data_IF_455707582695
#
_entry.id   IF_455707582695
#
_cell.length_a   1.000
_cell.length_b   1.000
_cell.length_c   1.000
_cell.angle_alpha   90.00
_cell.angle_beta   90.00
_cell.angle_gamma   90.00
#
_symmetry.space_group_name_H-M   'P 1'
#
loop_
_entity.id
_entity.type
_entity.pdbx_description
1 polymer ?
#
# COMPACT_ATOMS: atom_id res chain seq x y z
N UNK A 1 -22.69 -16.91 11.71
CA UNK A 1 -22.43 -16.22 10.48
C UNK A 1 -23.28 -14.78 10.26
N UNK A 2 -22.63 -13.75 11.18
CA UNK A 2 -22.16 -12.97 11.31
C UNK A 2 -20.92 -11.74 10.95
N UNK A 3 -19.71 -12.09 10.91
CA UNK A 3 -18.78 -12.10 11.32
C UNK A 3 -18.01 -10.91 9.26
N UNK A 4 -18.83 -10.56 8.72
CA UNK A 4 -18.41 -9.66 7.85
C UNK A 4 -19.71 -9.07 6.77
N UNK A 5 -20.19 -8.49 8.32
CA UNK A 5 -21.40 -7.11 7.76
C UNK A 5 -20.44 -5.52 7.44
N UNK A 6 -20.11 -5.62 6.69
CA UNK A 6 -19.40 -4.35 6.23
C UNK A 6 -19.76 -3.07 6.98
N UNK A 7 -19.04 -2.70 7.62
CA UNK A 7 -19.35 -1.66 8.66
C UNK A 7 -19.83 -0.65 8.19
N UNK A 8 -19.46 -0.40 6.94
CA UNK A 8 -19.17 0.93 6.13
C UNK A 8 -20.88 0.39 5.74
N UNK A 9 -21.52 -0.50 5.11
CA UNK A 9 -22.75 -0.49 4.92
C UNK A 9 -23.88 -0.41 5.90
N UNK A 10 -23.50 -0.76 6.91
CA UNK A 10 -24.85 -0.91 8.15
C UNK A 10 -24.59 0.69 8.53
N UNK A 11 -23.16 1.90 8.86
CA UNK A 11 -23.04 2.80 8.63
C UNK A 11 -23.93 3.93 7.99
N UNK A 12 -23.68 3.82 6.64
CA UNK A 12 -25.29 4.49 5.54
C UNK A 12 -25.90 3.98 5.48
N UNK A 13 -26.75 2.36 5.76
CA UNK A 13 -27.78 2.01 6.21
C UNK A 13 -28.63 2.60 7.37
N UNK A 14 -27.89 2.81 8.56
CA UNK A 14 -28.56 3.45 9.62
C UNK A 14 -29.30 5.05 9.52
N UNK A 15 -27.86 5.97 8.60
CA UNK A 15 -28.01 7.38 7.95
C UNK A 15 -28.89 7.30 7.47
N UNK A 16 -29.41 6.98 6.56
CA UNK A 16 -30.06 7.07 5.04
C UNK A 16 -31.48 6.45 6.13
N UNK A 17 -31.84 5.75 6.92
CA UNK A 17 -32.66 5.10 7.63
C UNK A 17 -32.59 6.15 8.90
N UNK A 18 -32.13 6.93 9.32
CA UNK A 18 -32.52 7.83 10.28
C UNK A 18 -33.08 9.11 9.93
N UNK A 19 -32.16 9.66 8.30
CA UNK A 19 -33.38 10.42 7.67
C UNK A 19 -34.20 10.17 7.19
N UNK A 20 -34.98 8.82 6.43
CA UNK A 20 -36.29 8.65 6.03
C UNK A 20 -37.13 8.74 7.12
N UNK A 21 -36.63 8.19 8.41
CA UNK A 21 -37.19 8.09 10.06
C UNK A 21 -38.07 9.58 10.28
N UNK A 22 -36.86 10.83 10.19
CA UNK A 22 -36.75 12.17 10.16
C UNK A 22 -38.32 12.81 9.24
N UNK A 23 -38.25 12.23 8.23
CA UNK A 23 -38.95 12.84 7.16
C UNK A 23 -40.32 11.94 7.22
N UNK A 24 -40.77 10.68 7.39
CA UNK A 24 -41.66 10.21 7.59
C UNK A 24 -42.56 10.57 8.63
N UNK A 25 -41.75 10.95 9.91
CA UNK A 25 -42.33 11.25 11.25
C UNK A 25 -43.01 12.96 10.81
N UNK A 26 -42.00 13.61 10.33
CA UNK A 26 -42.33 15.24 10.28
C UNK A 26 -43.47 15.87 9.33
N UNK A 27 -43.21 14.77 8.03
CA UNK A 27 -43.62 15.22 6.64
C UNK A 27 -44.61 13.99 6.27
N UNK A 28 -45.19 12.87 7.55
CA UNK A 28 -46.26 12.31 7.18
C UNK A 28 -47.85 12.81 7.14
N UNK A 29 -48.67 13.08 6.39
CA UNK A 29 -49.98 13.02 6.47
C UNK A 29 -50.64 12.69 7.55
N UNK A 30 -49.85 11.27 8.57
CA UNK A 30 -49.78 10.93 9.61
C UNK A 30 -49.96 12.05 11.17
N UNK A 31 -49.41 12.79 10.81
CA UNK A 31 -49.31 13.97 11.63
C UNK A 31 -50.25 14.60 11.89
N UNK A 32 -51.11 15.02 10.77
CA UNK A 32 -52.41 15.92 11.12
C UNK A 32 -53.82 14.94 11.29
N UNK A 33 -53.54 13.96 11.64
CA UNK A 33 -54.41 12.77 12.39
C UNK A 33 -54.48 12.41 13.38
N UNK A 34 -53.13 12.63 13.99
CA UNK A 34 -52.54 12.64 15.62
C UNK A 34 -53.29 14.14 15.83
N UNK A 35 -53.36 15.36 15.42
CA UNK A 35 -53.38 16.50 15.99
C UNK A 35 -54.73 17.06 15.83
N UNK A 36 -55.67 16.06 15.08
CA UNK A 36 -57.19 15.93 14.99
C UNK A 36 -57.80 15.43 16.06
N UNK A 37 -58.67 15.93 16.94
CA UNK A 37 -59.06 15.11 17.86
C UNK A 37 -60.50 14.47 16.94
N UNK A 38 -60.00 13.68 15.96
CA UNK A 38 -61.04 12.67 15.27
C UNK A 38 -60.92 11.02 15.48
N UNK A 39 -60.87 10.21 16.55
CA UNK A 39 -61.91 9.46 16.73
C UNK A 39 -61.74 8.43 15.48
N UNK A 40 -60.49 8.25 14.85
CA UNK A 40 -60.43 7.16 13.96
C UNK A 40 -59.59 6.34 14.11
N UNK A 41 -59.05 5.07 14.16
CA UNK A 41 -57.70 4.44 14.47
C UNK A 41 -56.67 4.83 15.71
N UNK A 42 -57.53 4.75 17.28
CA UNK A 42 -56.54 4.56 18.03
C UNK A 42 -55.84 2.79 18.48
N UNK A 43 -55.48 2.63 17.26
CA UNK A 43 -54.61 0.83 17.81
C UNK A 43 -53.86 0.90 18.31
N UNK A 44 -52.97 2.31 18.55
CA UNK A 44 -51.55 2.48 19.16
C UNK A 44 -51.70 3.64 20.43
N UNK A 45 -52.16 3.55 21.81
CA UNK A 45 -52.17 4.77 22.49
C UNK A 45 -50.94 6.08 22.42
N UNK A 46 -49.65 4.98 22.31
CA UNK A 46 -48.33 5.50 22.92
C UNK A 46 -47.77 5.90 20.94
N UNK A 47 -48.28 6.14 20.66
CA UNK A 47 -47.85 6.45 19.06
C UNK A 47 -47.02 7.53 18.80
N UNK A 48 -47.70 8.73 19.44
CA UNK A 48 -46.89 9.85 19.69
C UNK A 48 -45.62 10.09 20.03
N UNK A 49 -45.83 9.77 21.75
CA UNK A 49 -44.39 9.15 22.17
C UNK A 49 -43.37 8.50 21.40
N UNK A 50 -44.02 7.54 20.87
CA UNK A 50 -42.73 6.24 20.27
C UNK A 50 -42.28 7.13 19.08
N UNK A 51 -42.88 7.98 18.26
CA UNK A 51 -42.50 8.93 17.05
C UNK A 51 -41.47 9.96 17.50
N UNK A 52 -42.03 10.60 18.13
CA UNK A 52 -40.99 11.62 19.16
C UNK A 52 -39.44 11.05 19.64
N UNK A 53 -39.36 9.69 20.45
CA UNK A 53 -38.55 8.86 20.68
C UNK A 53 -37.72 8.79 19.18
N UNK A 54 -38.34 8.03 18.72
CA UNK A 54 -37.39 7.58 17.39
C UNK A 54 -37.38 9.28 16.41
N UNK A 55 -37.56 10.31 16.44
CA UNK A 55 -37.12 11.42 16.15
C UNK A 55 -35.95 11.77 16.80
N UNK A 56 -36.20 11.75 18.02
CA UNK A 56 -35.22 12.04 19.14
C UNK A 56 -33.75 10.94 18.94
N UNK A 57 -33.81 10.26 18.87
CA UNK A 57 -32.77 9.09 18.61
C UNK A 57 -32.36 9.67 16.99
N UNK A 58 -33.07 9.19 16.02
CA UNK A 58 -32.42 9.70 14.56
C UNK A 58 -31.52 10.87 14.68
N UNK A 59 -32.18 11.96 15.30
CA UNK A 59 -31.47 13.27 15.28
C UNK A 59 -30.33 13.02 16.19
N UNK A 60 -30.19 12.54 17.76
CA UNK A 60 -29.30 12.23 18.49
C UNK A 60 -28.03 11.21 17.10
N UNK A 61 -28.08 9.99 16.50
CA UNK A 61 -27.38 9.29 15.74
C UNK A 61 -26.77 10.16 14.36
N UNK A 62 -27.61 11.17 13.54
CA UNK A 62 -26.94 11.92 12.72
C UNK A 62 -25.99 13.32 13.42
N UNK A 63 -26.25 13.62 14.42
CA UNK A 63 -25.25 14.32 15.38
C UNK A 63 -24.34 13.83 16.00
N UNK A 64 -24.38 12.44 15.97
CA UNK A 64 -23.04 11.79 16.58
C UNK A 64 -22.41 11.38 15.41
N UNK A 65 -22.95 10.74 14.21
CA UNK A 65 -22.19 10.97 13.33
C UNK A 65 -21.23 12.45 12.32
N UNK A 66 -21.98 13.34 12.58
CA UNK A 66 -21.17 14.92 12.16
C UNK A 66 -20.13 14.90 13.50
N UNK A 67 -20.50 14.50 14.47
CA UNK A 67 -19.25 14.71 15.29
C UNK A 67 -18.23 13.78 15.44
N UNK A 68 -18.35 12.59 15.04
CA UNK A 68 -17.63 11.88 14.68
C UNK A 68 -16.91 12.24 13.88
N UNK A 69 -17.28 12.21 12.62
CA UNK A 69 -16.74 13.03 11.34
C UNK A 69 -15.88 14.14 11.60
N UNK A 70 -15.98 15.04 12.06
CA UNK A 70 -15.54 16.73 12.44
C UNK A 70 -14.46 15.96 13.60
N UNK A 71 -14.67 15.27 14.69
CA UNK A 71 -13.86 15.17 15.45
C UNK A 71 -12.44 14.18 15.61
N UNK A 72 -12.99 13.04 14.95
CA UNK A 72 -12.53 11.69 14.84
C UNK A 72 -11.62 11.61 13.45
N UNK A 73 -12.86 11.71 12.31
CA UNK A 73 -12.36 10.69 11.08
C UNK A 73 -11.37 12.24 10.53
N UNK A 74 -11.88 13.50 10.43
CA UNK A 74 -11.10 14.34 9.63
C UNK A 74 -9.62 14.61 10.19
N UNK A 75 -9.70 14.91 11.24
CA UNK A 75 -7.68 14.89 11.98
C UNK A 75 -7.42 13.73 11.44
N UNK A 76 -8.02 12.52 12.21
CA UNK A 76 -7.24 11.18 11.51
C UNK A 76 -6.49 11.06 10.04
N UNK A 77 -7.51 11.55 9.42
CA UNK A 77 -7.24 11.69 7.91
C UNK A 77 -6.00 12.80 7.60
N UNK A 78 -6.43 13.84 8.33
CA UNK A 78 -5.24 14.53 8.39
C UNK A 78 -3.65 13.92 8.35
N UNK A 79 -3.70 13.87 9.79
CA UNK A 79 -2.74 12.51 10.31
C UNK A 79 -1.74 11.87 9.23
N UNK A 80 -2.58 11.13 8.60
CA UNK A 80 -2.41 9.95 7.50
C UNK A 80 -1.74 10.94 6.34
N UNK A 81 -2.33 11.94 5.83
CA UNK A 81 -1.75 12.19 4.78
C UNK A 81 -0.80 13.52 5.02
N UNK A 82 -0.44 13.65 6.19
CA UNK A 82 1.04 14.49 6.55
C UNK A 82 2.30 13.31 7.12
N UNK A 83 1.86 12.25 7.65
CA UNK A 83 3.06 11.07 7.38
C UNK A 83 3.38 10.77 6.19
N UNK A 84 2.60 10.26 5.46
CA UNK A 84 2.57 9.95 4.25
C UNK A 84 3.60 10.64 3.37
N UNK A 85 2.82 12.36 3.34
CA UNK A 85 3.81 13.13 2.80
C UNK A 85 5.24 13.37 3.50
N UNK A 86 5.16 12.98 4.41
CA UNK A 86 6.72 12.93 5.39
C UNK A 86 7.88 11.94 4.67
N UNK A 87 6.94 10.49 4.14
CA UNK A 87 7.68 9.34 3.73
C UNK A 87 7.70 9.13 2.29
N UNK A 88 6.67 9.94 1.75
CA UNK A 88 6.55 9.30 0.54
C UNK A 88 7.81 9.93 -0.65
N UNK A 89 8.99 10.63 -0.21
CA UNK A 89 10.19 10.75 -0.88
C UNK A 89 10.92 9.30 -0.26
N UNK A 90 11.15 9.00 0.62
CA UNK A 90 11.77 8.04 1.01
C UNK A 90 10.99 6.16 0.15
N UNK A 91 9.75 6.56 0.33
CA UNK A 91 9.13 5.01 -0.43
C UNK A 91 9.63 5.00 -1.89
N UNK A 92 9.30 6.56 -2.28
CA UNK A 92 10.32 6.83 -3.77
C UNK A 92 11.81 5.98 -4.69
N UNK A 93 12.41 6.31 -3.72
CA UNK A 93 13.94 5.61 -3.22
C UNK A 93 13.51 4.57 -3.29
N UNK A 94 12.77 3.65 -2.37
CA UNK A 94 13.20 2.24 -1.75
C UNK A 94 12.55 1.50 -3.68
N UNK A 95 11.37 2.13 -4.06
CA UNK A 95 10.56 1.79 -5.44
C UNK A 95 11.50 2.09 -6.85
N UNK A 96 12.52 3.14 -5.99
CA UNK A 96 13.17 3.24 -7.40
C UNK A 96 14.73 1.95 -7.35
N UNK A 97 15.26 1.75 -6.10
CA UNK A 97 16.26 0.68 -5.92
C UNK A 97 15.54 -0.50 -6.32
N UNK A 98 14.55 -0.86 -5.74
CA UNK A 98 13.77 -2.14 -6.19
C UNK A 98 13.65 -2.26 -7.64
N UNK A 99 13.35 -1.11 -8.60
CA UNK A 99 13.46 -1.07 -10.07
C UNK A 99 13.69 -1.53 -10.42
N UNK A 100 15.57 -0.55 -10.55
CA UNK A 100 17.30 -0.69 -10.91
C UNK A 100 16.83 -2.07 -10.88
N UNK A 101 16.76 -3.29 -9.58
CA UNK A 101 17.28 -4.88 -9.32
C UNK A 101 16.36 -5.28 -10.31
N UNK A 102 15.25 -5.55 -10.24
CA UNK A 102 13.85 -6.44 -10.86
C UNK A 102 14.27 -6.47 -12.40
N UNK A 103 14.40 -4.87 -13.12
CA UNK A 103 14.53 -4.49 -14.70
C UNK A 103 16.21 -5.12 -14.96
N UNK A 104 17.14 -5.08 -14.05
CA UNK A 104 18.26 -4.97 -14.37
C UNK A 104 18.10 -6.89 -15.03
N UNK A 105 17.71 -7.64 -14.01
CA UNK A 105 17.41 -9.07 -13.90
C UNK A 105 16.42 -8.67 -15.47
N UNK A 106 15.14 -8.88 -15.39
CA UNK A 106 14.90 -8.93 -16.69
C UNK A 106 15.16 -8.42 -18.46
N UNK A 107 16.19 -7.76 -17.88
CA UNK A 107 16.61 -7.28 -19.40
C UNK A 107 17.30 -7.76 -19.40
N UNK A 108 18.53 -8.54 -18.30
CA UNK A 108 19.71 -9.32 -18.76
C UNK A 108 19.16 -10.62 -19.18
N UNK A 109 18.00 -11.14 -19.03
CA UNK A 109 17.25 -12.35 -19.32
C UNK A 109 16.38 -12.37 -20.49
N UNK A 110 16.34 -10.98 -21.04
CA UNK A 110 15.07 -10.68 -22.45
C UNK A 110 13.74 -10.84 -21.82
N UNK A 111 13.76 -11.07 -20.57
CA UNK A 111 12.01 -10.93 -20.33
C UNK A 111 11.34 -9.76 -20.16
N UNK A 112 10.14 -9.70 -21.47
CA UNK A 112 9.89 -8.64 -22.00
C UNK A 112 8.04 -8.92 -21.37
N UNK A 113 7.40 -9.93 -20.65
CA UNK A 113 6.45 -10.68 -20.48
C UNK A 113 5.61 -9.39 -19.62
N UNK A 114 4.35 -8.69 -19.76
CA UNK A 114 3.59 -8.35 -18.11
C UNK A 114 2.51 -9.31 -17.55
N UNK A 115 2.20 -10.24 -18.19
CA UNK A 115 1.19 -11.18 -17.70
C UNK A 115 1.87 -12.15 -16.19
N UNK A 116 1.50 -11.69 -15.13
CA UNK A 116 1.74 -12.24 -13.77
C UNK A 116 2.27 -13.58 -14.01
N UNK A 117 1.50 -14.45 -14.70
CA UNK A 117 2.06 -15.77 -14.27
C UNK A 117 2.86 -16.59 -15.50
N UNK A 118 2.54 -15.79 -16.54
CA UNK A 118 4.01 -15.93 -17.42
C UNK A 118 5.41 -15.49 -17.09
N UNK A 119 5.60 -14.23 -16.41
CA UNK A 119 6.26 -13.45 -16.08
C UNK A 119 7.01 -14.29 -14.81
N UNK A 120 6.02 -14.85 -13.70
CA UNK A 120 6.48 -15.85 -12.85
C UNK A 120 7.33 -17.00 -13.86
N UNK A 121 6.85 -17.48 -14.49
CA UNK A 121 7.52 -18.83 -15.22
C UNK A 121 9.50 -18.27 -15.54
N UNK A 122 8.94 -17.03 -16.11
CA UNK A 122 10.52 -16.63 -16.88
C UNK A 122 11.36 -16.46 -15.96
N UNK A 123 10.91 -15.48 -14.53
CA UNK A 123 11.63 -14.96 -13.72
C UNK A 123 12.48 -15.96 -12.76
N UNK A 124 11.47 -17.50 -12.73
CA UNK A 124 11.95 -18.20 -12.13
C UNK A 124 13.18 -19.49 -12.65
N UNK A 125 13.26 -19.06 -13.90
CA UNK A 125 14.35 -19.72 -14.36
C UNK A 125 15.85 -19.30 -14.25
N UNK A 126 15.54 -17.63 -13.50
CA UNK A 126 17.23 -17.04 -13.22
C UNK A 126 17.74 -18.34 -12.10
N UNK A 127 18.59 -19.09 -12.15
CA UNK A 127 18.78 -19.19 -10.83
C UNK A 127 20.46 -18.83 -10.48
N UNK A 128 21.20 -17.77 -10.97
CA UNK A 128 22.69 -17.40 -10.77
C UNK A 128 22.85 -15.73 -10.86
N UNK A 129 22.78 -16.09 -9.77
CA UNK A 129 24.38 -14.26 -9.49
C UNK A 129 25.61 -14.40 -10.28
N UNK A 130 25.71 -13.50 -10.77
CA UNK A 130 27.48 -13.33 -11.26
C UNK A 130 27.86 -12.11 -10.24
N UNK A 131 28.91 -13.11 -9.46
CA UNK A 131 29.42 -12.03 -8.37
C UNK A 131 30.40 -11.07 -9.37
N UNK A 132 31.24 -11.69 -10.32
CA UNK A 132 32.36 -11.54 -10.71
C UNK A 132 32.86 -10.68 -12.03
N UNK A 133 31.54 -11.01 -12.59
CA UNK A 133 31.49 -10.04 -13.81
C UNK A 133 31.07 -8.96 -13.46
N UNK A 134 31.73 -7.57 -14.13
CA UNK A 134 31.35 -6.31 -14.34
C UNK A 134 29.67 -6.30 -14.90
N UNK A 135 28.45 -5.39 -14.61
CA UNK A 135 27.25 -5.92 -15.25
C UNK A 135 27.08 -4.57 -16.28
N UNK A 136 28.03 -3.74 -16.79
CA UNK A 136 28.22 -2.91 -17.56
C UNK A 136 26.83 -2.51 -18.17
N UNK A 137 25.75 -2.23 -17.31
CA UNK A 137 24.78 -1.64 -17.29
C UNK A 137 24.04 0.01 -17.28
N UNK A 138 23.47 0.34 -17.94
CA UNK A 138 23.43 1.77 -18.05
C UNK A 138 21.46 1.96 -18.16
N UNK A 139 21.38 2.68 -17.10
CA UNK A 139 19.63 3.05 -16.80
C UNK A 139 19.79 4.67 -16.99
N UNK A 140 18.03 4.96 -17.13
CA UNK A 140 18.51 6.83 -17.10
C UNK A 140 16.78 6.43 -16.06
N UNK A 141 16.71 7.68 -15.09
CA UNK A 141 15.55 8.43 -14.16
C UNK A 141 15.19 9.25 -14.95
N UNK A 142 13.38 9.88 -14.85
CA UNK A 142 13.32 11.00 -15.02
C UNK A 142 12.57 12.04 -13.77
N UNK A 143 13.52 12.46 -13.36
CA UNK A 143 13.26 13.08 -12.04
C UNK A 143 12.08 14.15 -12.04
N UNK A 144 10.94 13.67 -11.25
CA UNK A 144 9.76 14.47 -10.75
C UNK A 144 9.83 16.26 -10.83
N UNK A 145 10.33 16.66 -10.13
CA UNK A 145 10.69 17.80 -9.97
C UNK A 145 11.31 18.55 -10.82
N UNK A 146 12.02 18.07 -11.61
CA UNK A 146 12.39 18.98 -12.78
C UNK A 146 11.92 17.87 -14.75
N UNK A 147 11.29 17.34 -14.41
CA UNK A 147 11.61 16.67 -15.63
C UNK A 147 12.82 16.03 -16.69
N UNK A 148 13.96 15.97 -16.10
CA UNK A 148 14.68 15.70 -16.52
C UNK A 148 15.18 14.62 -16.81
N UNK A 149 15.85 13.95 -17.54
CA UNK A 149 16.73 12.66 -17.46
C UNK A 149 17.58 12.78 -16.82
N UNK A 150 18.06 11.59 -16.12
CA UNK A 150 19.34 11.83 -15.73
C UNK A 150 20.39 10.33 -15.78
N UNK A 151 20.93 9.99 -16.31
CA UNK A 151 21.76 9.09 -17.09
C UNK A 151 22.68 8.30 -15.83
N UNK A 152 22.57 7.01 -15.49
CA UNK A 152 23.58 6.42 -14.83
C UNK A 152 24.07 5.07 -15.02
N UNK A 153 25.22 4.84 -14.97
CA UNK A 153 26.52 3.39 -15.63
C UNK A 153 26.10 2.83 -13.80
N UNK A 154 26.39 1.61 -14.28
CA UNK A 154 27.19 0.37 -13.02
C UNK A 154 28.09 0.77 -13.05
N UNK A 155 29.22 1.09 -14.26
CA UNK A 155 30.46 1.14 -13.91
C UNK A 155 31.20 -0.19 -13.44
N UNK A 156 31.90 -0.27 -12.33
CA UNK A 156 32.99 -1.38 -11.76
C UNK A 156 31.87 -2.20 -11.42
N UNK A 157 30.73 -2.02 -10.95
CA UNK A 157 29.92 -2.54 -10.14
C UNK A 157 29.70 -4.29 -10.85
N UNK A 158 29.91 -5.48 -9.65
CA UNK A 158 29.30 -6.41 -9.91
C UNK A 158 27.48 -6.70 -9.70
N UNK A 159 26.77 -7.38 -9.86
CA UNK A 159 26.05 -8.01 -9.74
C UNK A 159 25.83 -8.03 -8.23
N UNK A 160 26.27 -8.65 -7.56
CA UNK A 160 26.75 -8.96 -5.93
C UNK A 160 26.74 -7.49 -5.18
N UNK A 161 27.66 -7.00 -5.63
CA UNK A 161 27.93 -5.33 -4.84
C UNK A 161 26.76 -4.36 -5.23
N UNK A 162 26.06 -4.67 -6.41
CA UNK A 162 24.97 -3.48 -6.80
C UNK A 162 23.77 -3.95 -5.90
N UNK A 163 23.62 -5.39 -5.74
CA UNK A 163 22.53 -6.12 -4.71
C UNK A 163 22.79 -5.74 -3.16
N UNK A 164 23.96 -5.08 -2.76
CA UNK A 164 24.64 -5.45 -1.64
C UNK A 164 24.29 -4.04 -1.28
N UNK A 165 24.76 -2.94 -1.99
CA UNK A 165 24.64 -1.95 -1.93
C UNK A 165 22.87 -1.51 -2.00
N UNK A 166 22.39 -1.56 -2.86
CA UNK A 166 20.65 -1.04 -2.82
C UNK A 166 19.70 -1.98 -1.73
N UNK A 167 20.26 -3.39 -1.52
CA UNK A 167 19.77 -3.90 -0.14
C UNK A 167 19.77 -3.26 1.01
N UNK A 168 21.26 -2.60 0.84
CA UNK A 168 22.10 -2.02 2.62
C UNK A 168 21.03 -0.24 2.47
N UNK A 169 20.43 0.41 1.05
CA UNK A 169 19.90 1.34 1.32
C UNK A 169 18.72 1.31 1.40
N UNK A 170 17.70 0.44 0.78
CA UNK A 170 16.71 -0.13 1.21
C UNK A 170 15.97 -0.45 2.55
N UNK A 171 17.09 -1.11 2.99
CA UNK A 171 16.37 -1.24 4.75
C UNK A 171 17.15 -0.26 5.11
N UNK A 172 18.07 0.45 4.89
CA UNK A 172 17.91 2.22 5.42
C UNK A 172 17.51 2.95 5.90
N UNK A 173 16.85 2.81 4.55
CA UNK A 173 15.24 3.87 4.78
C UNK A 173 14.46 3.26 4.92
N UNK A 174 13.82 2.32 4.86
CA UNK A 174 13.02 1.50 5.86
C UNK A 174 12.95 1.43 6.82
N UNK A 175 14.10 1.34 7.95
CA UNK A 175 14.46 1.35 9.14
C UNK A 175 14.58 2.77 9.34
N UNK A 176 14.88 3.84 8.79
CA UNK A 176 14.67 5.24 8.95
C UNK A 176 12.97 5.43 9.03
N UNK A 177 12.21 5.19 8.31
CA UNK A 177 10.77 5.37 8.38
C UNK A 177 10.01 4.63 9.51
N UNK A 178 10.80 3.77 9.84
CA UNK A 178 9.78 2.67 11.51
C UNK A 178 10.33 3.97 12.91
N UNK A 179 11.42 4.84 12.42
CA UNK A 179 11.98 5.91 13.20
C UNK A 179 11.23 7.14 13.75
N UNK A 180 9.96 7.05 13.04
CA UNK A 180 9.52 8.24 12.65
C UNK A 180 8.50 7.99 13.73
N UNK A 181 8.15 9.98 14.40
CA UNK A 181 6.91 8.88 15.53
C UNK A 181 5.75 9.15 15.01
N UNK A 182 5.64 9.90 13.47
CA UNK A 182 4.42 9.88 13.11
C UNK A 182 3.86 8.34 12.22
N UNK A 183 4.66 7.93 12.09
CA UNK A 183 4.47 6.26 11.53
C UNK A 183 3.33 5.57 11.79
N UNK A 184 2.96 5.56 13.16
CA UNK A 184 1.39 5.30 13.64
C UNK A 184 0.03 5.37 13.21
N UNK A 185 0.50 7.14 12.29
CA UNK A 185 -0.66 7.63 11.69
C UNK A 185 -0.54 6.73 10.23
N UNK A 186 0.17 6.00 9.33
CA UNK A 186 0.46 5.45 8.30
C UNK A 186 -0.53 3.99 8.19
N UNK A 187 -1.18 3.60 7.20
CA UNK A 187 -1.75 2.69 6.63
C UNK A 187 -1.07 1.34 6.92
N UNK A 188 -1.87 0.49 8.03
CA UNK A 188 -1.09 -0.99 8.42
C UNK A 188 -0.48 -1.53 7.16
N UNK A 189 -1.00 -1.84 5.89
CA UNK A 189 -0.69 -2.15 5.52
C UNK A 189 0.77 -2.12 4.39
N UNK A 190 0.81 -0.85 4.19
CA UNK A 190 1.80 -0.49 4.18
C UNK A 190 2.95 -0.82 5.01
N UNK A 191 3.02 -0.63 6.27
CA UNK A 191 3.91 -0.74 7.66
C UNK A 191 4.07 -2.40 7.21
N UNK A 192 3.34 -3.30 6.76
CA UNK A 192 3.59 -4.87 6.54
C UNK A 192 4.03 -5.19 5.28
N UNK A 193 3.99 -4.14 4.44
CA UNK A 193 4.42 -4.21 3.24
C UNK A 193 5.81 -4.42 2.97
N UNK A 194 6.37 -2.69 3.84
CA UNK A 194 7.56 -1.83 4.50
C UNK A 194 8.55 -3.34 5.38
N UNK A 195 7.68 -3.94 5.88
CA UNK A 195 8.72 -5.35 6.82
C UNK A 195 8.24 -6.40 6.21
N UNK A 196 8.14 -6.90 4.88
CA UNK A 196 8.37 -7.51 4.37
C UNK A 196 9.29 -7.56 2.96
N UNK A 197 9.60 -6.43 2.69
CA UNK A 197 10.55 -5.69 1.67
C UNK A 197 11.97 -5.87 2.67
N UNK A 198 11.78 -5.25 3.33
CA UNK A 198 13.49 -5.54 4.77
C UNK A 198 13.48 -6.79 5.14
N UNK A 199 12.94 -7.58 5.16
CA UNK A 199 12.97 -9.32 5.89
C UNK A 199 13.10 -10.09 4.76
N UNK A 200 12.56 -9.41 3.20
CA UNK A 200 12.67 -10.40 2.03
C UNK A 200 13.80 -11.40 1.98
N UNK A 201 13.07 -12.62 1.09
CA UNK A 201 13.99 -13.58 1.01
C UNK A 201 15.56 -13.26 -0.17
N UNK A 202 15.02 -12.56 -1.08
CA UNK A 202 16.77 -12.10 -2.13
C UNK A 202 16.98 -11.24 -0.92
N UNK A 203 17.03 -10.61 0.26
CA UNK A 203 18.38 -9.75 0.69
C UNK A 203 18.61 -10.78 1.89
N UNK A 204 18.46 -12.14 2.08
CA UNK A 204 18.77 -12.91 3.09
C UNK A 204 19.96 -13.63 1.65
N UNK A 205 19.07 -13.91 0.69
CA UNK A 205 20.21 -14.79 -0.28
C UNK A 205 21.75 -13.79 -0.87
N UNK A 206 21.23 -12.97 -0.77
CA UNK A 206 22.30 -11.36 -0.92
C UNK A 206 23.77 -11.29 0.23
N UNK A 207 23.24 -11.46 1.31
CA UNK A 207 23.75 -11.68 2.68
C UNK A 207 24.42 -13.03 2.93
N UNK A 208 24.17 -14.12 2.25
CA UNK A 208 25.08 -15.39 2.56
C UNK A 208 25.79 -15.28 1.61
N UNK A 209 25.36 -14.76 0.32
CA UNK A 209 26.61 -14.66 -0.55
C UNK A 209 27.55 -13.55 -0.40
N UNK A 210 27.35 -12.42 0.47
CA UNK A 210 28.51 -11.80 0.73
C UNK A 210 29.65 -12.44 1.96
N UNK A 211 28.74 -13.19 2.61
CA UNK A 211 29.45 -13.86 3.80
C UNK A 211 29.92 -15.53 3.18
N UNK A 212 29.83 -15.91 2.24
CA UNK A 212 30.24 -17.30 1.15
C UNK A 212 31.25 -16.66 0.53
N UNK A 213 31.41 -15.67 0.03
CA UNK A 213 32.79 -15.42 -0.98
C UNK A 213 33.87 -14.94 -0.04
N UNK A 214 33.79 -14.58 1.19
CA UNK A 214 34.93 -14.60 2.43
C UNK A 214 35.52 -16.15 3.01
N UNK A 215 35.20 -16.88 2.66
CA UNK A 215 35.18 -18.58 2.56
C UNK A 215 35.99 -19.17 1.85
N UNK A 216 37.24 -19.69 1.28
CA UNK A 216 37.75 -20.67 0.74
C UNK A 216 37.06 -20.65 -0.47
N UNK A 217 37.22 -20.76 -1.60
CA UNK A 217 36.60 -21.13 -3.25
C UNK A 217 35.51 -22.89 -3.20
N UNK A 218 35.80 -23.57 -2.20
CA UNK A 218 35.46 -24.76 -2.07
C UNK A 218 34.03 -24.55 -1.84
N UNK A 219 33.62 -23.63 -1.19
CA UNK A 219 32.34 -23.17 -1.02
C UNK A 219 31.39 -22.51 -2.25
N UNK A 220 31.64 -23.28 -3.21
CA UNK A 220 30.61 -22.27 -4.55
C UNK A 220 29.00 -22.62 -4.12
N UNK A 221 28.46 -21.20 -3.27
CA UNK A 221 26.63 -21.64 -3.45
C UNK A 221 26.03 -21.22 -4.92
N UNK A 222 25.28 -22.35 -5.22
CA UNK A 222 24.30 -22.26 -6.01
C UNK A 222 22.72 -21.57 -5.64
N UNK A 223 22.08 -20.50 -6.39
CA UNK A 223 21.10 -19.85 -6.05
C UNK A 223 19.88 -20.11 -6.36
N UNK A 224 19.87 -21.27 -6.30
CA UNK A 224 18.34 -22.54 -6.95
C UNK A 224 17.55 -21.52 -7.13
N UNK A 225 16.73 -20.71 -5.78
CA UNK A 225 16.00 -20.25 -5.58
C UNK A 225 15.76 -18.40 -5.83
N UNK A 226 16.92 -17.95 -6.82
CA UNK A 226 16.97 -16.57 -6.96
C UNK A 226 16.19 -15.61 -7.47
N UNK A 227 15.72 -16.54 -8.90
CA UNK A 227 14.52 -16.32 -9.99
C UNK A 227 13.34 -16.23 -8.83
N UNK A 228 12.66 -17.30 -8.25
CA UNK A 228 11.17 -17.32 -7.15
C UNK A 228 11.09 -16.24 -5.84
N UNK A 229 12.57 -16.05 -5.25
CA UNK A 229 13.00 -14.79 -4.47
C UNK A 229 12.81 -13.12 -5.54
N UNK A 230 13.12 -13.14 -6.25
CA UNK A 230 13.04 -12.04 -7.34
C UNK A 230 11.66 -12.16 -7.76
N UNK A 231 10.91 -12.85 -8.21
CA UNK A 231 9.55 -12.77 -8.47
C UNK A 231 8.51 -12.78 -7.25
N UNK A 232 9.17 -12.37 -6.24
CA UNK A 232 7.97 -12.59 -4.80
C UNK A 232 9.01 -10.70 -4.64
N UNK A 233 9.64 -10.50 -4.63
CA UNK A 233 10.21 -9.14 -4.71
C UNK A 233 9.45 -8.17 -5.47
N UNK A 234 9.71 -8.53 -6.93
CA UNK A 234 8.71 -7.78 -7.67
C UNK A 234 7.09 -7.50 -7.35
N UNK A 235 6.76 -8.72 -7.07
CA UNK A 235 5.16 -8.51 -6.36
C UNK A 235 5.53 -7.43 -5.29
N UNK A 236 6.05 -7.48 -4.47
CA UNK A 236 6.13 -6.32 -3.15
C UNK A 236 6.39 -5.19 -3.57
N UNK A 237 7.09 -4.66 -5.15
CA UNK A 237 6.84 -3.73 -5.62
C UNK A 237 5.76 -3.20 -6.22
N UNK A 238 5.19 -4.06 -6.88
CA UNK A 238 3.98 -3.93 -7.02
C UNK A 238 2.61 -3.71 -6.49
N UNK A 239 3.18 -4.13 -5.09
CA UNK A 239 1.94 -3.21 -4.12
C UNK A 239 2.45 -2.39 -3.38
N UNK A 240 3.70 -2.09 -3.20
CA UNK A 240 4.36 -0.70 -2.78
C UNK A 240 3.91 0.28 -3.56
N UNK A 241 3.76 -0.20 -5.32
CA UNK A 241 3.67 1.04 -5.99
C UNK A 241 1.91 1.86 -5.81
N UNK A 242 1.63 0.87 -4.97
CA UNK A 242 -0.33 1.34 -5.27
C UNK A 242 -0.33 2.64 -4.42
N UNK A 243 0.60 2.72 -3.28
CA UNK A 243 0.81 4.40 -2.38
C UNK A 243 1.32 5.74 -2.98
N UNK A 244 2.33 5.60 -3.89
CA UNK A 244 2.76 6.50 -4.46
C UNK A 244 3.14 6.74 -6.18
N UNK A 245 2.75 7.11 -7.29
CA UNK A 245 3.45 7.15 -8.06
C UNK A 245 4.90 6.91 -8.72
N UNK A 246 5.59 6.39 -8.94
CA UNK A 246 6.89 5.90 -8.80
C UNK A 246 7.53 6.92 -10.07
N UNK A 247 8.76 7.50 -9.70
CA UNK A 247 9.72 8.22 -9.95
C UNK A 247 10.03 6.85 -11.76
N UNK A 248 9.73 7.29 -12.88
CA UNK A 248 9.66 6.89 -14.09
C UNK A 248 11.38 6.34 -14.31
N UNK A 249 11.77 5.05 -14.93
CA UNK A 249 12.63 4.35 -15.13
C UNK A 249 12.83 3.73 -16.61
N UNK A 250 13.58 4.83 -17.09
CA UNK A 250 14.44 4.00 -18.36
C UNK A 250 15.26 3.02 -18.73
N UNK A 251 15.66 1.95 -19.47
CA UNK A 251 16.56 1.26 -19.16
C UNK A 251 17.32 1.39 -21.05
N UNK A 252 18.39 2.21 -21.34
CA UNK A 252 18.53 2.18 -22.28
C UNK A 252 20.34 1.31 -22.15
N UNK A 253 20.31 0.28 -23.05
CA UNK A 253 22.03 0.25 -23.19
C UNK A 253 22.72 0.94 -24.18
N UNK A 254 23.07 1.62 -23.96
CA UNK A 254 24.33 2.64 -25.27
C UNK A 254 24.78 1.41 -25.63
N UNK A 255 25.12 0.98 -27.28
CA UNK A 255 25.50 0.16 -28.15
C UNK A 255 26.92 0.39 -28.13
#
# INVERSE_FOLDING_TARGET
MLRKLNIRFLFWFFLILSCILIIVIKFSPLKDIHTSQIGYLSWFHYGYELGETIFGLSISYIVSCIFYFIVVYLPEQNKRKRAMAIIENRIDNILGDMGVIIYYYFHKNSITESNDELLKEQVEKINRIDPNNKMNFSYQYIEKSTGRKVPFGTGDYTELMLLEEYRSGIQGTINSIFQIPVIINIDHDLIVILEEINNCFLFRTVAGLITARKLPERYKIATPEFGKNLFKFYLLYKELSKYIEPTEYTFEQTP
#
